data_IF_196367793219
#
_entry.id   IF_196367793219
#
_cell.length_a   1.000
_cell.length_b   1.000
_cell.length_c   1.000
_cell.angle_alpha   90.00
_cell.angle_beta   90.00
_cell.angle_gamma   90.00
#
_symmetry.space_group_name_H-M   'P 1'
#
loop_
_entity.id
_entity.type
_entity.pdbx_description
1 polymer ?
#
# COMPACT_ATOMS: atom_id res chain seq x y z
N UNK A 1 -28.51 -13.43 9.92
CA UNK A 1 -28.68 -12.46 10.87
C UNK A 1 -29.96 -11.44 10.16
N UNK A 2 -31.09 -11.38 10.67
CA UNK A 2 -32.32 -10.48 10.51
C UNK A 2 -32.46 -8.77 10.56
N UNK A 3 -30.79 -8.57 10.04
CA UNK A 3 -30.53 -7.07 9.99
C UNK A 3 -30.87 -6.55 8.76
N UNK A 4 -30.91 -7.00 7.56
CA UNK A 4 -30.87 -7.03 6.57
C UNK A 4 -32.18 -7.50 5.91
N UNK A 5 -32.66 -6.78 4.64
CA UNK A 5 -33.58 -7.67 3.64
C UNK A 5 -32.94 -8.84 3.01
N UNK A 6 -33.73 -9.24 2.10
CA UNK A 6 -33.38 -10.81 1.56
C UNK A 6 -32.41 -10.67 0.00
N UNK A 7 -32.78 -9.19 -0.33
CA UNK A 7 -31.79 -8.96 -1.61
C UNK A 7 -30.65 -7.97 -1.14
N UNK A 8 -30.45 -7.68 0.01
CA UNK A 8 -29.53 -7.25 0.49
C UNK A 8 -28.68 -8.08 0.94
N UNK A 9 -28.99 -9.85 1.74
CA UNK A 9 -28.41 -10.79 1.98
C UNK A 9 -27.98 -11.51 0.64
N UNK A 10 -28.38 -11.56 -0.11
CA UNK A 10 -28.02 -12.29 -1.48
C UNK A 10 -26.69 -11.16 -2.47
N UNK A 11 -26.46 -9.70 -1.81
CA UNK A 11 -25.59 -8.96 -2.78
C UNK A 11 -24.18 -9.28 -1.93
N UNK A 12 -24.37 -9.58 -0.28
CA UNK A 12 -23.25 -9.89 0.36
C UNK A 12 -22.46 -11.10 -0.12
N UNK A 13 -24.05 -12.15 -0.38
CA UNK A 13 -23.40 -13.40 -0.09
C UNK A 13 -22.79 -13.27 -1.63
N UNK A 14 -22.93 -13.01 -2.79
CA UNK A 14 -22.65 -13.05 -4.12
C UNK A 14 -21.16 -12.02 -3.98
N UNK A 15 -20.99 -11.24 -3.26
CA UNK A 15 -19.43 -10.43 -3.26
C UNK A 15 -18.62 -11.24 -2.57
N UNK A 16 -19.14 -11.82 -1.44
CA UNK A 16 -18.12 -13.34 -1.13
C UNK A 16 -17.77 -14.10 -1.63
N UNK A 17 -18.96 -14.63 -2.29
CA UNK A 17 -18.41 -16.24 -3.36
C UNK A 17 -17.54 -15.12 -4.69
N UNK A 18 -17.55 -13.90 -4.99
CA UNK A 18 -16.74 -13.33 -5.87
C UNK A 18 -15.19 -13.80 -5.73
N UNK A 19 -15.14 -12.94 -4.21
CA UNK A 19 -13.76 -13.20 -3.94
C UNK A 19 -13.11 -14.82 -4.03
N UNK A 20 -13.85 -15.67 -3.70
CA UNK A 20 -13.36 -16.96 -3.22
C UNK A 20 -13.41 -18.17 -4.85
N UNK A 21 -13.96 -17.48 -5.84
CA UNK A 21 -13.75 -18.23 -7.45
C UNK A 21 -11.88 -18.12 -8.11
N UNK A 22 -11.69 -16.69 -7.36
CA UNK A 22 -9.75 -17.15 -7.64
C UNK A 22 -9.60 -18.11 -7.17
N UNK A 23 -8.31 -19.00 -7.76
CA UNK A 23 -7.06 -19.21 -6.74
C UNK A 23 -6.42 -19.02 -6.04
N UNK A 24 -6.21 -19.76 -5.06
CA UNK A 24 -4.79 -19.06 -4.29
C UNK A 24 -3.53 -18.77 -4.69
N UNK A 25 -3.25 -18.75 -5.76
CA UNK A 25 -2.06 -18.45 -6.93
C UNK A 25 -2.50 -17.04 -7.24
N UNK A 26 -3.90 -16.77 -7.19
CA UNK A 26 -4.57 -15.83 -7.91
C UNK A 26 -4.67 -14.83 -6.94
N UNK A 27 -4.78 -15.28 -5.91
CA UNK A 27 -5.20 -14.42 -4.53
C UNK A 27 -4.20 -13.97 -4.13
N UNK A 28 -2.84 -14.25 -4.18
CA UNK A 28 -1.66 -13.96 -4.05
C UNK A 28 -1.01 -12.76 -4.77
N UNK A 29 -1.19 -12.96 -5.94
CA UNK A 29 -0.96 -12.18 -7.12
C UNK A 29 -1.87 -10.97 -6.69
N UNK A 30 -3.22 -11.00 -7.10
CA UNK A 30 -3.78 -9.79 -6.57
C UNK A 30 -3.44 -9.20 -4.81
N UNK A 31 -3.29 -9.43 -3.80
CA UNK A 31 -3.15 -9.32 -2.96
C UNK A 31 -1.40 -8.50 -2.57
N UNK A 32 -0.08 -9.04 -3.52
CA UNK A 32 0.59 -8.20 -3.80
C UNK A 32 0.00 -6.78 -4.38
N UNK A 33 -0.24 -7.04 -5.41
CA UNK A 33 -1.12 -5.36 -6.12
C UNK A 33 -1.84 -4.14 -4.98
N UNK A 34 -2.42 -5.22 -3.95
CA UNK A 34 -3.18 -4.80 -3.15
C UNK A 34 -2.93 -3.73 -1.89
N UNK A 35 -1.40 -4.75 -1.94
CA UNK A 35 -0.72 -4.49 -0.72
C UNK A 35 0.09 -3.19 -1.05
N UNK A 36 1.03 -3.35 -2.10
CA UNK A 36 1.18 -2.00 -2.84
C UNK A 36 0.34 -0.86 -2.96
N UNK A 37 -1.03 -1.10 -2.98
CA UNK A 37 -1.44 0.20 -2.91
C UNK A 37 -1.50 0.99 -1.72
N UNK A 38 -1.65 -0.15 -0.65
CA UNK A 38 -1.91 0.34 0.84
C UNK A 38 -0.72 0.43 1.38
N UNK A 39 0.04 0.58 1.32
CA UNK A 39 1.60 1.33 1.62
C UNK A 39 2.02 2.24 1.15
N UNK A 40 1.30 2.36 -0.38
CA UNK A 40 1.47 3.78 -1.10
C UNK A 40 0.79 4.96 -0.40
N UNK A 41 -0.19 4.40 0.21
CA UNK A 41 -1.18 5.20 0.93
C UNK A 41 -0.91 5.96 2.07
N UNK A 42 -0.64 4.78 3.24
CA UNK A 42 -0.09 4.83 4.12
C UNK A 42 1.31 5.69 3.94
N UNK A 43 2.12 5.87 3.13
CA UNK A 43 3.30 6.27 3.30
C UNK A 43 2.91 8.16 2.94
N UNK A 44 2.61 7.81 1.94
CA UNK A 44 1.43 9.45 1.43
C UNK A 44 0.78 10.30 2.42
N UNK A 45 0.11 9.90 3.27
CA UNK A 45 -0.71 9.96 4.17
C UNK A 45 0.19 10.88 5.21
N UNK A 46 0.72 11.16 5.62
CA UNK A 46 1.55 12.34 6.37
C UNK A 46 2.25 13.44 5.08
N UNK A 47 2.17 13.42 3.98
CA UNK A 47 2.62 14.35 3.03
C UNK A 47 1.03 14.60 2.39
N UNK A 48 -0.04 14.28 2.58
CA UNK A 48 -1.12 14.47 2.13
C UNK A 48 -2.20 15.76 2.14
N UNK A 49 -1.26 16.41 3.82
CA UNK A 49 -1.94 17.63 3.79
C UNK A 49 -3.82 17.50 4.32
N UNK A 50 -4.81 18.25 3.67
CA UNK A 50 -5.64 18.61 3.88
C UNK A 50 -6.82 17.30 2.57
N UNK A 51 -6.21 16.83 2.03
CA UNK A 51 -6.35 16.29 0.91
C UNK A 51 -6.51 14.32 1.08
N UNK A 52 -6.25 14.42 2.86
CA UNK A 52 -6.27 12.70 3.29
C UNK A 52 -7.18 12.24 2.84
N UNK A 53 -8.40 12.75 2.84
CA UNK A 53 -10.34 11.94 2.86
C UNK A 53 -9.92 11.68 1.22
N UNK A 54 -9.42 12.44 0.65
CA UNK A 54 -9.28 12.33 -1.30
C UNK A 54 -8.79 10.93 -1.29
N UNK A 55 -7.11 10.91 -0.67
CA UNK A 55 -6.60 10.03 -0.92
C UNK A 55 -6.99 8.32 -0.51
N UNK A 56 -7.51 8.74 0.47
CA UNK A 56 -7.96 7.58 1.38
C UNK A 56 -9.14 6.82 0.01
N UNK A 57 -10.33 7.55 -0.28
CA UNK A 57 -10.96 7.48 -1.13
C UNK A 57 -10.59 6.89 -2.23
N UNK A 58 -9.76 7.32 -2.96
CA UNK A 58 -8.82 7.07 -4.16
C UNK A 58 -8.35 6.10 -4.13
N UNK A 59 -7.77 5.62 -3.20
CA UNK A 59 -6.78 4.21 -2.92
C UNK A 59 -7.28 3.37 -2.38
N UNK A 60 -8.40 3.19 -1.59
CA UNK A 60 -9.41 2.30 -1.33
C UNK A 60 -10.33 2.04 -2.69
N UNK A 61 -10.66 3.02 -3.70
CA UNK A 61 -11.50 2.86 -4.82
C UNK A 61 -10.68 2.04 -6.17
N UNK A 62 -8.91 2.46 -5.72
CA UNK A 62 -7.75 1.57 -6.82
C UNK A 62 -8.50 0.00 -6.39
N UNK A 63 -8.28 -0.26 -5.34
CA UNK A 63 -8.35 -1.69 -4.89
C UNK A 63 -9.65 -2.42 -5.60
N UNK A 64 -11.00 -1.53 -4.91
CA UNK A 64 -12.09 -2.55 -5.74
C UNK A 64 -12.11 -2.18 -7.21
N UNK A 65 -11.61 -1.15 -7.78
CA UNK A 65 -11.50 -1.01 -9.49
C UNK A 65 -10.86 -2.47 -9.91
N UNK A 66 -9.85 -2.93 -9.20
CA UNK A 66 -8.59 -3.56 -9.81
C UNK A 66 -8.93 -5.10 -9.25
N UNK A 67 -10.27 -5.10 -8.84
CA UNK A 67 -11.03 -6.20 -8.21
C UNK A 67 -9.55 -7.15 -7.61
N UNK A 68 -9.11 -6.29 -6.72
CA UNK A 68 -7.87 -6.78 -6.08
C UNK A 68 -8.08 -7.85 -4.66
N UNK A 69 -7.78 -8.55 -4.42
CA UNK A 69 -7.97 -9.68 -3.06
C UNK A 69 -7.26 -8.21 -1.63
N UNK A 70 -7.20 -7.96 -0.62
CA UNK A 70 -7.05 -7.67 0.37
C UNK A 70 -7.11 -8.11 1.51
N UNK A 71 -6.42 -8.80 2.31
CA UNK A 71 -6.74 -9.37 3.84
C UNK A 71 -7.04 -8.66 4.06
N UNK A 72 -7.77 -7.44 4.95
CA UNK A 72 -8.68 -6.40 5.74
C UNK A 72 -10.15 -6.47 5.00
N UNK A 73 -10.08 -6.53 3.90
CA UNK A 73 -11.48 -6.26 3.32
C UNK A 73 -12.27 -7.45 2.69
N UNK A 74 -11.38 -8.76 2.58
CA UNK A 74 -11.60 -9.65 2.36
C UNK A 74 -12.15 -10.46 3.52
N UNK A 75 -11.59 -10.00 4.00
CA UNK A 75 -11.62 -11.10 5.60
C UNK A 75 -13.00 -10.74 6.19
N UNK A 76 -13.55 -9.52 5.86
CA UNK A 76 -15.09 -9.24 6.42
C UNK A 76 -15.65 -10.04 5.48
N UNK A 77 -15.87 -10.13 3.97
CA UNK A 77 -16.68 -10.99 3.15
C UNK A 77 -16.79 -11.88 3.45
N UNK A 78 -15.45 -12.74 3.42
CA UNK A 78 -15.25 -14.53 3.66
C UNK A 78 -15.63 -14.65 4.69
N UNK A 79 -15.95 -13.69 6.76
CA UNK A 79 -16.34 -14.26 7.61
C UNK A 79 -17.70 -13.97 7.66
N UNK A 80 -18.38 -12.71 6.36
CA UNK A 80 -20.21 -12.96 6.80
C UNK A 80 -20.52 -13.98 6.01
N UNK A 81 -19.42 -14.86 5.20
CA UNK A 81 -19.96 -15.83 4.68
C UNK A 81 -19.79 -17.21 5.26
N UNK A 82 -18.99 -16.89 6.29
CA UNK A 82 -17.98 -18.44 7.74
C UNK A 82 -19.55 -18.02 8.53
N UNK A 83 -20.04 -16.86 8.72
CA UNK A 83 -20.67 -16.62 9.83
C UNK A 83 -22.13 -16.87 9.33
N UNK A 84 -22.78 -16.89 8.48
CA UNK A 84 -24.32 -16.83 7.82
C UNK A 84 -24.32 -18.56 7.11
N UNK A 85 -23.07 -19.34 7.57
CA UNK A 85 -23.44 -20.92 7.14
C UNK A 85 -22.92 -21.22 5.73
N UNK A 86 -22.42 -20.39 4.73
CA UNK A 86 -22.54 -20.59 3.00
C UNK A 86 -20.85 -21.21 3.19
N UNK A 87 -20.19 -20.85 4.24
CA UNK A 87 -18.52 -21.32 3.97
C UNK A 87 -18.41 -21.93 5.58
N UNK A 88 -17.21 -23.15 5.07
CA UNK A 88 -16.67 -23.71 6.91
C UNK A 88 -15.33 -23.05 7.13
N UNK A 89 -15.09 -22.31 8.12
CA UNK A 89 -13.71 -22.13 8.85
C UNK A 89 -12.57 -22.29 8.26
N UNK A 90 -12.30 -23.83 7.48
CA UNK A 90 -11.58 -24.02 6.82
C UNK A 90 -11.07 -23.21 5.19
N UNK A 91 -11.88 -22.95 4.80
CA UNK A 91 -11.77 -22.21 3.63
C UNK A 91 -11.50 -20.69 3.57
N UNK A 92 -11.85 -19.77 4.91
CA UNK A 92 -11.17 -19.03 4.99
C UNK A 92 -9.83 -19.23 5.31
N UNK A 93 -9.42 -20.08 5.92
CA UNK A 93 -8.05 -20.23 6.49
C UNK A 93 -7.18 -20.49 5.05
N UNK A 94 -7.80 -21.07 4.21
CA UNK A 94 -6.93 -21.94 2.95
C UNK A 94 -8.60 -22.01 2.41
N UNK A 95 -8.27 -21.75 1.22
CA UNK A 95 -7.39 -20.84 0.38
C UNK A 95 -7.49 -19.47 0.76
N UNK A 96 -8.46 -18.65 1.69
CA UNK A 96 -8.57 -17.21 1.28
C UNK A 96 -7.14 -16.84 2.44
N UNK A 97 -6.89 -16.68 3.59
CA UNK A 97 -6.41 -15.91 4.45
C UNK A 97 -5.10 -16.19 4.16
N UNK A 98 -4.56 -17.02 3.98
CA UNK A 98 -2.83 -17.47 4.13
C UNK A 98 -2.44 -17.09 2.89
N UNK A 99 -2.61 -17.25 1.63
CA UNK A 99 -1.83 -15.99 0.57
C UNK A 99 -2.07 -14.95 0.53
N UNK A 100 -3.28 -14.40 0.73
CA UNK A 100 -4.27 -13.46 0.43
C UNK A 100 -2.94 -12.20 1.40
N UNK A 101 -2.74 -12.85 3.10
CA UNK A 101 -1.71 -12.46 3.97
C UNK A 101 -0.39 -12.03 3.32
N UNK A 102 -0.14 -13.26 2.88
CA UNK A 102 1.33 -13.59 2.68
C UNK A 102 1.32 -12.74 1.42
N UNK A 103 0.78 -12.45 0.39
CA UNK A 103 0.81 -11.28 -0.93
C UNK A 103 0.47 -10.14 -0.41
N UNK A 104 -0.18 -9.62 0.48
CA UNK A 104 -0.04 -7.80 1.37
C UNK A 104 1.04 -8.10 2.04
N UNK A 105 1.62 -8.86 2.75
CA UNK A 105 3.26 -8.20 3.16
C UNK A 105 4.00 -8.44 2.22
N UNK A 106 4.29 -8.66 1.07
CA UNK A 106 5.06 -9.27 0.27
C UNK A 106 5.07 -7.67 -0.42
N UNK A 107 3.86 -7.55 -1.00
CA UNK A 107 3.44 -6.22 -2.26
C UNK A 107 3.87 -5.02 -1.03
N UNK A 108 3.55 -5.16 0.27
CA UNK A 108 3.88 -3.52 0.96
C UNK A 108 5.27 -3.57 1.50
N UNK A 109 5.59 -5.10 1.92
CA UNK A 109 7.08 -4.70 2.23
C UNK A 109 7.78 -4.51 0.93
N UNK A 110 8.31 -4.62 -0.08
CA UNK A 110 8.68 -4.29 -1.38
C UNK A 110 8.55 -2.92 -1.84
N UNK A 111 7.59 -2.56 -1.45
CA UNK A 111 7.26 -1.01 -2.15
C UNK A 111 7.65 -0.32 -0.76
N UNK A 112 7.54 -0.49 0.43
CA UNK A 112 8.44 0.33 1.38
C UNK A 112 9.95 0.67 1.19
N UNK A 113 10.26 -1.28 1.18
CA UNK A 113 11.64 -0.65 1.04
C UNK A 113 11.89 0.15 -0.64
N UNK A 114 11.38 -0.15 -1.43
CA UNK A 114 11.93 0.85 -2.70
C UNK A 114 12.05 2.41 -2.42
N UNK A 115 10.60 2.82 -1.63
CA UNK A 115 11.10 3.92 -1.40
C UNK A 115 11.13 4.35 -0.26
N UNK A 116 11.94 3.64 0.68
CA UNK A 116 12.43 4.12 1.67
C UNK A 116 14.40 4.02 0.95
N UNK A 117 14.78 3.19 0.13
CA UNK A 117 16.05 3.39 -0.70
C UNK A 117 16.27 4.50 -1.12
N UNK A 118 14.84 4.96 -1.74
CA UNK A 118 14.73 5.83 -3.21
C UNK A 118 14.92 7.23 -2.47
N UNK A 119 14.10 7.59 -1.02
CA UNK A 119 14.14 8.49 -0.39
C UNK A 119 15.97 8.55 0.16
N UNK A 120 16.26 7.71 0.65
CA UNK A 120 17.86 7.68 1.46
C UNK A 120 18.90 8.54 0.71
N UNK A 121 18.75 7.04 -1.00
CA UNK A 121 19.41 7.62 -1.84
C UNK A 121 19.11 9.21 -2.46
N UNK A 122 18.34 9.86 -2.50
CA UNK A 122 17.88 11.52 -3.41
C UNK A 122 18.59 12.31 -1.80
N UNK A 123 18.48 12.04 -0.40
CA UNK A 123 18.78 12.80 0.17
C UNK A 123 20.14 12.72 0.61
N UNK A 124 21.08 11.55 0.22
CA UNK A 124 22.57 11.96 -0.12
C UNK A 124 22.52 12.39 -0.89
N UNK A 125 22.37 12.57 -2.29
CA UNK A 125 22.72 12.83 -3.42
C UNK A 125 22.75 14.34 -2.93
N UNK A 126 21.27 14.91 -2.38
CA UNK A 126 21.32 16.49 -2.31
C UNK A 126 22.18 16.88 -1.16
N UNK A 127 22.46 15.96 0.04
CA UNK A 127 23.65 16.76 0.63
C UNK A 127 25.25 16.91 0.04
N UNK A 128 25.29 15.58 -0.92
CA UNK A 128 27.00 15.76 -1.29
C UNK A 128 27.27 17.44 -2.54
N UNK A 129 25.92 17.11 -2.46
CA UNK A 129 25.61 18.80 -3.84
C UNK A 129 25.89 19.69 -3.06
N UNK A 130 25.11 19.79 -1.75
CA UNK A 130 25.21 21.08 -1.10
C UNK A 130 26.40 20.98 -0.69
N UNK A 131 27.09 20.24 0.11
CA UNK A 131 28.42 20.03 0.41
C UNK A 131 29.55 20.64 -0.57
N UNK A 132 29.53 20.54 -1.67
CA UNK A 132 30.25 20.40 -2.70
C UNK A 132 30.43 21.93 -3.17
N UNK A 133 28.98 22.60 -2.79
CA UNK A 133 28.76 23.78 -3.35
C UNK A 133 29.39 25.20 -2.58
N UNK A 134 29.22 24.24 -1.00
CA UNK A 134 29.62 25.49 0.04
C UNK A 134 31.62 25.54 0.29
N UNK A 135 31.54 24.21 -0.59
CA UNK A 135 33.56 23.93 -0.44
C UNK A 135 33.65 25.22 -1.95
N UNK A 136 33.08 24.87 -2.47
CA UNK A 136 33.47 25.72 -3.97
C UNK A 136 33.27 27.23 -2.78
N UNK A 137 32.24 27.89 -3.14
CA UNK A 137 32.30 28.83 -2.29
C UNK A 137 33.00 29.55 -1.13
N UNK A 138 33.74 28.57 -0.33
CA UNK A 138 34.45 29.02 0.58
C UNK A 138 35.87 29.23 0.04
N UNK A 139 36.16 28.35 -1.19
CA UNK A 139 37.47 28.34 -2.11
C UNK A 139 37.69 29.75 -2.66
N UNK A 140 36.58 29.93 -3.01
CA UNK A 140 36.64 31.17 -3.87
C UNK A 140 36.58 32.58 -3.13
N UNK A 141 36.03 32.26 -1.81
CA UNK A 141 36.13 33.76 -0.61
C UNK A 141 37.61 33.50 -0.36
N UNK A 142 38.04 32.64 -0.11
CA UNK A 142 39.66 32.43 0.20
C UNK A 142 40.56 33.07 -1.20
N UNK A 143 40.28 32.93 -2.14
CA UNK A 143 41.25 33.02 -3.18
C UNK A 143 41.03 34.96 -3.06
N UNK A 144 39.69 35.30 -3.44
CA UNK A 144 39.23 36.56 -3.89
C UNK A 144 40.21 37.58 -2.74
N UNK A 145 40.40 36.52 -0.88
CA UNK A 145 40.85 37.24 0.04
C UNK A 145 42.32 37.63 -0.46
N UNK A 146 43.06 36.40 -0.58
CA UNK A 146 44.41 36.47 -1.25
C UNK A 146 44.84 37.63 -1.67
N UNK A 147 43.83 37.64 -3.14
CA UNK A 147 44.09 38.87 -4.47
C UNK A 147 44.25 39.50 -3.63
N UNK A 148 43.37 40.32 -2.47
CA UNK A 148 43.46 41.41 -2.19
C UNK A 148 44.21 42.03 -1.37
N UNK A 149 45.34 41.05 -0.76
CA UNK A 149 46.19 41.18 0.21
C UNK A 149 47.72 41.45 -0.62
N UNK A 150 48.02 41.06 -1.67
CA UNK A 150 48.98 41.60 -2.72
C UNK A 150 48.59 42.74 -3.69
#
# INVERSE_FOLDING_TARGET
MPIFDEETRDAFVKIGMEVMKNSPTEMFANAIISGWIIATMVWMFPAAGGAKIVVIILMTWLIALGDTTHIVVGSVEILYLVFNGTLPWSDFLWPFALPTLAGNICGGTFIFALMSHAQIRNDMSNKRKEEARLRGERLERERKKAEKQR
#
